data_IF_501564649943
#
_entry.id   IF_501564649943
#
_cell.length_a   1.000
_cell.length_b   1.000
_cell.length_c   1.000
_cell.angle_alpha   90.00
_cell.angle_beta   90.00
_cell.angle_gamma   90.00
#
_symmetry.space_group_name_H-M   'P 1'
#
loop_
_entity.id
_entity.type
_entity.pdbx_description
1 polymer ?
#
# COMPACT_ATOMS: atom_id res chain seq x y z
N UNK A 1 14.83 21.16 -29.29
CA UNK A 1 13.88 19.43 -29.18
C UNK A 1 13.98 18.78 -28.61
N UNK A 2 14.50 19.26 -26.83
CA UNK A 2 14.21 18.90 -25.77
C UNK A 2 12.70 18.83 -25.14
N UNK A 3 11.82 19.30 -25.55
CA UNK A 3 10.44 19.55 -25.29
C UNK A 3 9.31 18.78 -25.69
N UNK A 4 9.96 17.59 -26.73
CA UNK A 4 8.47 16.92 -27.75
C UNK A 4 8.18 16.08 -26.95
N UNK A 5 9.44 15.27 -26.39
CA UNK A 5 9.04 13.88 -25.78
C UNK A 5 8.28 13.78 -24.05
N UNK A 6 8.91 14.69 -23.50
CA UNK A 6 8.41 15.00 -22.23
C UNK A 6 6.34 15.21 -22.44
N UNK A 7 6.76 16.29 -23.07
CA UNK A 7 5.26 16.58 -23.76
C UNK A 7 4.48 14.80 -24.38
N UNK A 8 5.42 13.80 -24.71
CA UNK A 8 4.83 12.76 -25.55
C UNK A 8 3.64 11.71 -24.04
N UNK A 9 4.94 11.68 -23.15
CA UNK A 9 4.68 11.35 -22.53
C UNK A 9 3.23 11.66 -21.28
N UNK A 10 3.40 13.05 -20.99
CA UNK A 10 2.63 13.78 -19.92
C UNK A 10 1.58 13.85 -20.92
N UNK A 11 1.48 14.10 -22.67
CA UNK A 11 0.53 14.10 -23.56
C UNK A 11 -0.68 12.98 -23.71
N UNK A 12 0.07 11.68 -23.72
CA UNK A 12 -0.19 10.39 -23.72
C UNK A 12 -1.20 10.25 -22.02
N UNK A 13 -0.48 10.84 -21.05
CA UNK A 13 -1.18 10.78 -19.89
C UNK A 13 -2.13 12.03 -19.54
N UNK A 14 -2.24 12.86 -21.08
CA UNK A 14 -3.01 14.24 -20.64
C UNK A 14 -4.40 13.27 -21.60
N UNK A 15 -3.80 12.59 -22.48
CA UNK A 15 -5.16 12.04 -23.92
C UNK A 15 -5.32 10.78 -23.01
N UNK A 16 -4.97 10.26 -21.92
CA UNK A 16 -5.56 9.17 -20.77
C UNK A 16 -6.84 10.02 -20.07
N UNK A 17 -7.61 10.74 -20.69
CA UNK A 17 -8.55 11.19 -20.31
C UNK A 17 -10.08 10.09 -19.50
N UNK A 18 -10.30 9.86 -18.62
CA UNK A 18 -11.41 8.94 -18.10
C UNK A 18 -12.34 8.96 -19.16
N UNK A 19 -12.37 8.01 -19.60
CA UNK A 19 -14.10 8.08 -20.59
C UNK A 19 -15.16 8.00 -19.72
N UNK A 20 -16.46 8.41 -20.26
CA UNK A 20 -17.99 8.74 -19.56
C UNK A 20 -18.28 7.21 -18.48
N UNK A 21 -17.86 6.11 -18.88
CA UNK A 21 -17.99 4.90 -18.90
C UNK A 21 -16.94 4.42 -17.47
N UNK A 22 -15.85 5.50 -17.58
CA UNK A 22 -15.02 5.19 -15.97
C UNK A 22 -15.71 5.87 -15.11
N UNK A 23 -16.11 6.87 -14.84
CA UNK A 23 -16.89 7.93 -13.74
C UNK A 23 -17.87 6.70 -13.42
N UNK A 24 -18.52 6.11 -14.43
CA UNK A 24 -19.42 5.50 -13.74
C UNK A 24 -19.57 4.20 -13.25
N UNK A 25 -18.16 3.73 -13.41
CA UNK A 25 -17.86 2.37 -12.96
C UNK A 25 -17.03 3.06 -11.54
N UNK A 26 -16.16 4.07 -11.18
CA UNK A 26 -16.18 5.32 -10.09
C UNK A 26 -17.45 5.35 -9.23
N UNK A 27 -18.58 5.80 -9.58
CA UNK A 27 -19.51 6.36 -8.78
C UNK A 27 -20.37 4.53 -8.44
N UNK A 28 -20.70 3.82 -9.02
CA UNK A 28 -21.05 2.58 -8.57
C UNK A 28 -20.13 2.06 -7.54
N UNK A 29 -18.92 2.15 -7.52
CA UNK A 29 -17.72 1.70 -6.75
C UNK A 29 -18.26 2.67 -5.32
N UNK A 30 -18.12 3.81 -4.95
CA UNK A 30 -18.54 4.72 -3.73
C UNK A 30 -19.93 3.98 -3.58
N UNK A 31 -20.56 3.72 -4.49
CA UNK A 31 -22.34 3.67 -4.03
C UNK A 31 -22.33 2.54 -3.55
N UNK A 32 -21.44 1.10 -4.06
CA UNK A 32 -21.49 -0.53 -3.60
C UNK A 32 -21.03 -0.45 -2.27
N UNK A 33 -19.80 0.28 -1.58
CA UNK A 33 -18.93 0.97 -0.57
C UNK A 33 -20.03 1.02 0.48
N UNK A 34 -21.23 2.39 0.47
CA UNK A 34 -21.57 2.79 1.14
C UNK A 34 -22.61 2.20 1.38
N UNK A 35 -23.48 1.25 0.22
CA UNK A 35 -24.31 0.29 0.50
C UNK A 35 -24.02 -0.93 2.05
N UNK A 36 -23.05 -1.45 1.39
CA UNK A 36 -22.52 -2.77 2.30
C UNK A 36 -21.98 -1.74 3.81
N UNK A 37 -21.95 -0.46 3.90
CA UNK A 37 -21.75 -0.05 5.10
C UNK A 37 -23.01 0.58 6.00
N UNK A 38 -23.90 0.27 5.01
CA UNK A 38 -24.97 1.44 5.79
C UNK A 38 -25.93 -0.59 6.02
N UNK A 39 -25.79 -1.27 4.54
CA UNK A 39 -26.22 -2.86 5.21
C UNK A 39 -25.90 -2.98 6.42
N UNK A 40 -24.68 -3.46 6.62
CA UNK A 40 -24.04 -3.55 8.35
C UNK A 40 -24.45 -3.12 9.27
N UNK A 41 -23.99 -1.42 9.30
CA UNK A 41 -24.47 -0.74 10.11
C UNK A 41 -26.43 -1.11 10.86
N UNK A 42 -27.20 -1.31 9.70
CA UNK A 42 -28.52 -1.83 9.96
C UNK A 42 -28.90 -2.77 10.38
N UNK A 43 -27.79 -3.79 10.31
CA UNK A 43 -28.00 -5.33 10.82
C UNK A 43 -27.47 -5.33 12.04
N UNK A 44 -26.63 -4.35 12.75
CA UNK A 44 -26.07 -4.08 14.03
C UNK A 44 -26.66 -3.40 14.78
N UNK A 45 -27.84 -2.50 14.61
CA UNK A 45 -28.59 -1.55 15.35
C UNK A 45 -29.03 -1.49 16.80
N UNK A 46 -28.83 -3.13 17.11
CA UNK A 46 -29.49 -3.97 18.52
C UNK A 46 -29.01 -4.04 19.61
N UNK A 47 -27.66 -3.62 19.63
CA UNK A 47 -26.79 -3.57 20.74
C UNK A 47 -25.35 -2.80 20.72
N UNK A 48 -25.07 -1.82 21.72
CA UNK A 48 -24.09 -1.48 21.65
C UNK A 48 -22.97 -2.09 21.97
N UNK A 49 -22.74 -3.12 22.11
CA UNK A 49 -21.66 -3.60 22.46
C UNK A 49 -21.64 -5.06 20.55
N UNK A 50 -22.00 -4.42 19.80
CA UNK A 50 -22.22 -4.89 18.34
C UNK A 50 -21.49 -3.95 17.31
N UNK A 51 -21.37 -2.81 18.37
CA UNK A 51 -20.76 -1.03 17.66
C UNK A 51 -19.57 -1.27 18.18
N UNK A 52 -19.05 -1.40 18.71
CA UNK A 52 -18.02 -1.48 19.47
C UNK A 52 -17.47 -3.07 19.55
N UNK A 53 -17.96 -3.97 19.41
CA UNK A 53 -16.90 -5.44 20.06
C UNK A 53 -16.89 -6.02 18.71
N UNK A 54 -17.50 -5.79 17.88
CA UNK A 54 -17.97 -6.62 16.07
C UNK A 54 -17.89 -7.91 16.41
N UNK A 55 -19.35 -8.27 16.93
CA UNK A 55 -19.69 -9.28 18.13
C UNK A 55 -19.00 -10.51 17.81
N UNK A 56 -18.14 -11.52 19.06
CA UNK A 56 -17.54 -12.55 18.96
C UNK A 56 -18.11 -13.59 17.84
N UNK A 57 -18.55 -13.65 16.84
CA UNK A 57 -19.31 -14.92 15.68
C UNK A 57 -19.08 -14.58 14.75
N UNK A 58 -17.65 -13.26 14.54
CA UNK A 58 -17.47 -12.86 13.04
C UNK A 58 -16.40 -14.43 12.39
N UNK A 59 -17.12 -14.20 11.59
CA UNK A 59 -16.14 -15.44 11.07
C UNK A 59 -14.96 -14.82 10.37
N UNK A 60 -13.73 -16.06 10.26
CA UNK A 60 -12.51 -15.94 10.35
C UNK A 60 -11.88 -14.71 9.22
N UNK A 61 -12.65 -15.35 8.11
CA UNK A 61 -12.30 -14.84 6.58
C UNK A 61 -12.75 -13.48 6.37
N UNK A 62 -13.52 -12.88 6.28
CA UNK A 62 -13.65 -11.30 7.02
C UNK A 62 -12.76 -10.52 7.82
N UNK A 63 -12.52 -11.02 9.00
CA UNK A 63 -12.00 -10.52 9.93
C UNK A 63 -9.64 -10.70 9.50
N UNK A 64 -9.41 -11.28 8.66
CA UNK A 64 -8.58 -11.85 8.09
C UNK A 64 -7.93 -11.02 6.44
N UNK A 65 -9.62 -10.66 6.40
CA UNK A 65 -9.18 -9.36 4.84
C UNK A 65 -9.50 -8.15 5.39
N UNK A 66 -9.75 -8.02 6.60
CA UNK A 66 -9.69 -6.68 7.22
C UNK A 66 -8.67 -6.37 7.75
N UNK A 67 -7.47 -7.45 7.85
CA UNK A 67 -6.23 -7.43 8.47
C UNK A 67 -5.49 -6.99 7.09
N UNK A 68 -6.04 -8.04 6.41
CA UNK A 68 -4.90 -7.16 4.99
C UNK A 68 -5.20 -6.22 4.55
N UNK A 69 -6.44 -5.31 4.51
CA UNK A 69 -6.67 -4.56 3.79
C UNK A 69 -6.28 -3.17 4.50
N UNK A 70 -6.30 -3.35 6.32
CA UNK A 70 -5.42 -2.63 6.98
C UNK A 70 -4.71 -2.24 7.08
N UNK A 71 -3.26 -3.39 6.30
CA UNK A 71 -2.02 -3.04 6.10
C UNK A 71 -1.11 -2.50 4.56
N UNK A 72 -2.65 -2.88 3.80
CA UNK A 72 -2.36 -2.53 2.22
C UNK A 72 -2.88 -1.57 1.96
N UNK A 73 -1.89 -0.30 1.80
CA UNK A 73 -2.72 1.60 1.37
C UNK A 73 -2.72 1.65 -0.17
N UNK A 74 -2.99 2.59 -0.48
CA UNK A 74 -2.72 2.94 -2.28
C UNK A 74 -0.95 3.62 -2.29
N UNK A 75 -0.06 3.57 -0.79
CA UNK A 75 1.04 4.05 -0.48
C UNK A 75 1.80 2.07 -1.43
N UNK A 76 1.06 1.21 -0.82
CA UNK A 76 1.80 -0.33 -1.16
C UNK A 76 1.52 -0.40 -2.65
N UNK A 77 0.37 -0.46 -3.16
CA UNK A 77 0.40 -0.15 -4.48
C UNK A 77 1.18 0.76 -5.71
N UNK A 78 1.34 2.03 -5.58
CA UNK A 78 1.82 2.57 -6.11
C UNK A 78 3.64 2.62 -6.01
N UNK A 79 3.41 2.48 -4.39
CA UNK A 79 5.23 2.25 -3.97
C UNK A 79 5.93 1.29 -4.41
N UNK A 80 5.11 0.12 -4.16
CA UNK A 80 5.74 -1.13 -4.51
C UNK A 80 6.10 -1.21 -6.35
N UNK A 81 5.07 -1.40 -7.17
CA UNK A 81 4.49 -0.94 -7.85
C UNK A 81 6.02 0.18 -8.74
N UNK A 82 6.14 0.93 -8.20
CA UNK A 82 7.16 1.98 -8.85
C UNK A 82 8.92 1.37 -8.31
N UNK A 83 8.58 0.72 -7.11
CA UNK A 83 10.08 0.12 -6.68
C UNK A 83 10.26 -1.22 -7.73
N UNK A 84 9.17 -2.15 -7.89
CA UNK A 84 9.62 -2.98 -9.01
C UNK A 84 10.25 -2.60 -10.39
N UNK A 85 9.29 -1.79 -10.78
CA UNK A 85 9.78 -0.95 -12.38
C UNK A 85 11.00 -0.52 -12.25
N UNK A 86 11.79 0.00 -10.68
CA UNK A 86 13.17 1.01 -10.64
C UNK A 86 14.01 -0.50 -10.33
N UNK A 87 13.57 -1.17 -9.85
CA UNK A 87 14.58 -2.29 -8.84
C UNK A 87 14.85 -3.25 -9.65
N UNK A 88 13.07 -4.24 -9.86
CA UNK A 88 12.96 -5.41 -10.29
C UNK A 88 12.66 -6.09 -9.16
N UNK A 89 12.64 -7.20 -9.15
CA UNK A 89 12.05 -8.84 -8.34
C UNK A 89 12.19 -8.22 -7.24
N UNK A 90 13.17 -8.00 -6.97
CA UNK A 90 14.34 -7.89 -5.31
C UNK A 90 13.27 -7.38 -4.56
N UNK A 91 12.79 -6.27 -4.62
CA UNK A 91 11.09 -5.80 -3.69
C UNK A 91 10.35 -6.39 -3.03
N UNK A 92 10.27 -7.75 -3.96
CA UNK A 92 9.16 -8.70 -3.92
C UNK A 92 9.36 -9.46 -2.73
N UNK A 93 10.63 -9.34 -2.28
CA UNK A 93 11.33 -9.92 -0.75
C UNK A 93 10.40 -9.83 0.57
N UNK A 94 10.23 -8.25 0.34
CA UNK A 94 9.17 -7.54 1.45
C UNK A 94 7.85 -7.92 1.94
N UNK A 95 7.26 -8.46 0.75
CA UNK A 95 6.15 -9.35 0.64
C UNK A 95 6.10 -10.27 1.14
N UNK A 96 7.27 -11.37 0.98
CA UNK A 96 7.42 -13.02 1.03
C UNK A 96 7.77 -13.02 2.56
N UNK A 97 8.51 -12.12 3.18
CA UNK A 97 8.94 -12.14 4.36
C UNK A 97 7.80 -11.65 5.54
N UNK A 98 7.19 -10.72 5.22
CA UNK A 98 5.65 -10.58 5.86
C UNK A 98 4.88 -11.87 5.91
N UNK A 99 4.86 -12.91 4.69
CA UNK A 99 3.85 -14.32 4.76
C UNK A 99 4.24 -14.68 5.91
N UNK A 100 5.90 -15.04 6.26
CA UNK A 100 6.58 -15.63 7.39
C UNK A 100 6.34 -15.22 8.73
N UNK A 101 6.05 -13.79 8.30
CA UNK A 101 6.07 -13.25 9.92
C UNK A 101 4.53 -13.11 10.35
N UNK A 102 3.55 -12.70 9.57
CA UNK A 102 2.30 -13.02 9.87
C UNK A 102 1.52 -14.38 10.54
N UNK A 103 2.73 -15.73 9.79
CA UNK A 103 2.40 -16.74 10.43
C UNK A 103 2.75 -16.99 12.16
N UNK A 104 3.94 -16.52 11.75
CA UNK A 104 4.67 -16.33 13.48
C UNK A 104 3.38 -15.01 14.42
N UNK A 105 3.15 -14.06 13.62
CA UNK A 105 1.59 -13.66 14.70
C UNK A 105 0.92 -14.34 15.13
N UNK A 106 0.06 -15.21 14.21
CA UNK A 106 -1.18 -16.35 14.48
C UNK A 106 -0.70 -17.03 15.33
N UNK A 107 0.55 -17.74 15.25
CA UNK A 107 1.04 -19.04 15.77
C UNK A 107 1.58 -18.20 17.40
N UNK A 108 2.45 -17.39 17.63
CA UNK A 108 2.77 -16.61 18.86
C UNK A 108 2.64 -15.93 19.70
N UNK A 109 2.10 -14.43 18.47
CA UNK A 109 1.52 -13.41 19.45
C UNK A 109 0.10 -12.97 19.72
N UNK A 110 -0.69 -13.86 18.95
CA UNK A 110 -2.01 -13.77 18.94
C UNK A 110 -2.64 -14.77 20.37
N UNK A 111 -2.30 -15.81 20.77
CA UNK A 111 -2.41 -16.26 21.74
C UNK A 111 -1.52 -15.64 22.98
N UNK A 112 -0.59 -14.95 23.37
CA UNK A 112 -0.35 -13.77 24.08
C UNK A 112 -1.01 -12.53 24.43
N UNK A 113 -1.42 -12.09 23.05
CA UNK A 113 -2.58 -10.96 23.11
C UNK A 113 -4.06 -11.41 23.55
N UNK A 114 -4.66 -12.45 23.50
CA UNK A 114 -5.87 -12.75 23.47
C UNK A 114 -5.97 -12.97 25.40
N UNK A 115 -4.70 -14.29 25.57
CA UNK A 115 -4.86 -14.41 27.26
C UNK A 115 -4.04 -12.87 28.11
N UNK A 116 -3.82 -12.01 27.63
CA UNK A 116 -3.34 -10.52 28.18
C UNK A 116 -4.59 -9.93 28.00
N UNK A 117 -6.02 -10.44 27.60
CA UNK A 117 -7.45 -9.39 27.81
C UNK A 117 -6.77 -7.61 27.51
N UNK A 118 -5.51 -7.46 26.83
CA UNK A 118 -5.03 -6.51 25.75
C UNK A 118 -5.87 -5.84 24.70
N UNK A 119 -6.56 -4.88 24.47
CA UNK A 119 -6.87 -4.99 22.95
C UNK A 119 -5.81 -3.66 22.21
N UNK A 120 -5.02 -2.83 22.79
CA UNK A 120 -3.75 -2.06 22.50
C UNK A 120 -2.80 -2.48 22.64
N UNK A 121 -1.83 -2.32 22.13
CA UNK A 121 -0.21 -2.46 22.42
C UNK A 121 -0.09 -1.60 24.03
N UNK A 122 -0.15 -0.64 23.81
CA UNK A 122 0.25 0.67 24.61
C UNK A 122 -0.22 0.16 26.20
N UNK A 123 -1.62 -0.25 26.24
CA UNK A 123 -2.14 -0.97 27.41
C UNK A 123 -1.40 -2.60 27.74
N UNK A 124 -0.81 -3.18 26.65
CA UNK A 124 -0.14 -4.78 27.10
C UNK A 124 1.20 -4.36 27.29
N UNK A 125 1.84 -2.96 26.68
CA UNK A 125 2.76 -2.56 27.84
C UNK A 125 3.08 -2.06 29.47
N UNK A 126 1.86 -1.14 29.28
CA UNK A 126 0.98 -1.14 31.04
C UNK A 126 0.90 -2.24 31.49
N UNK A 127 0.28 -3.50 31.34
CA UNK A 127 0.27 -4.75 31.77
C UNK A 127 1.37 -5.13 32.61
N UNK A 128 2.88 -5.29 31.41
CA UNK A 128 3.51 -5.91 31.52
C UNK A 128 4.81 -4.92 32.23
N UNK A 129 5.29 -4.20 32.24
CA UNK A 129 5.89 -3.05 32.84
C UNK A 129 5.30 -1.92 33.66
N UNK A 130 4.21 -2.49 34.11
CA UNK A 130 3.39 -1.45 34.72
C UNK A 130 3.50 0.47 34.68
N UNK A 131 2.85 1.43 35.50
CA UNK A 131 3.12 2.36 35.33
C UNK A 131 2.14 2.96 34.06
N UNK A 132 1.13 4.32 34.32
CA UNK A 132 0.29 4.79 33.84
C UNK A 132 0.79 5.84 32.65
N UNK A 133 2.53 6.23 33.11
CA UNK A 133 3.19 7.13 32.49
C UNK A 133 3.51 6.58 31.05
N UNK A 134 3.85 4.89 30.95
CA UNK A 134 4.05 4.71 29.91
C UNK A 134 2.90 3.75 28.91
N UNK A 135 2.30 3.90 29.48
CA UNK A 135 0.60 3.78 28.62
C UNK A 135 0.69 5.33 27.60
N UNK A 136 0.35 6.47 28.51
CA UNK A 136 0.22 7.60 27.61
C UNK A 136 1.52 7.77 26.78
N UNK A 137 2.42 8.20 27.24
CA UNK A 137 3.59 8.01 26.55
C UNK A 137 3.75 7.67 25.28
N UNK A 138 3.87 6.03 25.25
CA UNK A 138 3.82 5.31 24.12
C UNK A 138 2.21 5.73 23.02
N UNK A 139 0.94 5.45 23.53
CA UNK A 139 -0.24 5.76 23.02
C UNK A 139 0.37 7.51 22.32
N UNK A 140 0.37 8.71 22.68
CA UNK A 140 0.27 9.99 22.03
C UNK A 140 1.68 9.86 21.15
N UNK A 141 2.79 8.99 21.22
CA UNK A 141 3.81 8.65 20.83
C UNK A 141 3.30 7.75 19.15
N UNK A 142 2.79 6.91 19.43
CA UNK A 142 1.75 6.28 18.33
C UNK A 142 1.34 7.00 17.49
N UNK A 143 -0.05 7.56 18.35
CA UNK A 143 -1.04 8.18 17.50
C UNK A 143 -0.44 9.56 16.50
N UNK A 144 0.69 10.16 16.70
CA UNK A 144 1.50 11.47 15.93
C UNK A 144 2.18 10.38 15.43
N UNK A 145 2.83 9.28 15.11
CA UNK A 145 3.53 8.80 13.93
C UNK A 145 2.62 8.50 13.26
N UNK A 146 1.83 7.77 13.30
CA UNK A 146 0.53 7.12 12.30
C UNK A 146 -0.14 8.58 11.66
N UNK A 147 -0.36 9.42 12.22
CA UNK A 147 -0.70 10.57 11.62
C UNK A 147 0.40 11.00 10.70
N UNK A 148 1.58 11.62 11.06
CA UNK A 148 2.30 11.99 10.10
C UNK A 148 3.18 11.06 9.35
N UNK A 149 3.24 10.05 9.37
CA UNK A 149 3.98 8.55 8.60
C UNK A 149 2.80 7.63 7.65
N UNK A 150 2.17 7.06 8.36
CA UNK A 150 1.15 6.55 7.59
C UNK A 150 0.25 7.06 7.24
N UNK A 151 -0.59 7.81 7.32
CA UNK A 151 -2.29 8.23 7.15
C UNK A 151 -1.63 9.56 5.81
N UNK A 152 -0.49 10.29 6.64
CA UNK A 152 -0.23 11.14 5.19
C UNK A 152 0.52 10.71 4.36
N UNK A 153 1.45 9.37 3.86
CA UNK A 153 2.10 8.61 2.71
C UNK A 153 0.48 8.12 2.10
N UNK A 154 -0.36 7.89 2.51
CA UNK A 154 -1.44 6.81 1.70
C UNK A 154 -2.30 8.04 1.24
N UNK A 155 -2.55 9.14 2.11
CA UNK A 155 -3.34 10.09 1.24
C UNK A 155 -2.43 10.77 -0.15
N UNK A 156 -1.07 11.19 0.52
CA UNK A 156 -0.56 11.83 -1.05
C UNK A 156 -0.42 10.62 -1.68
N UNK A 157 -0.03 9.44 -1.77
CA UNK A 157 -0.12 8.48 -3.31
C UNK A 157 -1.59 8.45 -3.74
N UNK A 158 -2.40 8.42 -2.89
CA UNK A 158 -4.25 8.70 -3.32
C UNK A 158 -4.04 9.86 -4.06
N UNK A 159 -4.05 10.89 -4.01
CA UNK A 159 -4.09 12.11 -3.99
C UNK A 159 -2.91 12.41 -5.39
N UNK A 160 -2.04 12.01 -6.01
CA UNK A 160 -1.38 11.75 -7.09
C UNK A 160 -1.79 11.15 -8.17
N UNK A 161 -2.07 8.96 -7.20
CA UNK A 161 -3.48 9.14 -8.25
C UNK A 161 -4.45 9.81 -8.95
N UNK A 162 -5.32 10.62 -8.54
CA UNK A 162 -6.31 10.88 -8.70
C UNK A 162 -5.84 12.37 -9.55
N UNK A 163 -4.86 12.65 -9.19
CA UNK A 163 -4.30 13.91 -10.04
C UNK A 163 -3.99 13.27 -11.09
N UNK A 164 -3.35 12.17 -11.75
CA UNK A 164 -3.21 11.41 -12.44
C UNK A 164 -4.16 11.28 -13.69
N UNK A 165 -5.33 10.44 -12.71
CA UNK A 165 -6.37 9.82 -12.99
C UNK A 165 -7.47 11.72 -14.04
N UNK A 166 -7.63 11.84 -13.04
CA UNK A 166 -8.88 12.86 -13.07
C UNK A 166 -8.78 14.66 -13.93
N UNK A 167 -7.15 14.58 -13.45
CA UNK A 167 -6.41 16.45 -13.99
C UNK A 167 -6.36 17.43 -12.64
N UNK A 168 -7.36 16.56 -11.44
CA UNK A 168 -7.70 17.58 -9.91
C UNK A 168 -5.96 17.91 -9.59
N UNK A 169 -5.84 19.27 -9.09
CA UNK A 169 -4.76 19.40 -7.63
C UNK A 169 -4.35 18.52 -6.93
N UNK A 170 -3.67 18.05 -6.28
CA UNK A 170 -2.94 17.64 -5.49
C UNK A 170 -4.25 18.01 -4.12
N UNK A 171 -4.46 18.73 -3.62
CA UNK A 171 -4.68 19.72 -2.77
C UNK A 171 -6.14 19.51 -2.80
N UNK A 172 -7.03 19.30 -3.91
CA UNK A 172 -8.03 19.22 -4.19
C UNK A 172 -8.90 17.47 -3.76
N UNK A 173 -7.74 16.74 -4.92
CA UNK A 173 -7.86 15.37 -4.50
C UNK A 173 -8.28 15.03 -2.84
N UNK A 174 -6.91 15.67 -1.91
CA UNK A 174 -6.56 15.27 -0.74
C UNK A 174 -7.97 15.83 -0.01
N UNK A 175 -8.21 16.51 -0.26
CA UNK A 175 -9.26 16.95 0.42
C UNK A 175 -10.50 16.46 0.27
N UNK A 176 -11.01 15.70 -1.11
CA UNK A 176 -11.44 15.23 -1.54
C UNK A 176 -11.76 13.85 -0.80
N UNK A 177 -10.92 13.03 -0.59
CA UNK A 177 -9.96 11.79 0.01
C UNK A 177 -10.71 11.83 1.40
N UNK A 178 -10.33 12.92 2.25
CA UNK A 178 -10.78 12.92 3.42
C UNK A 178 -12.00 13.34 4.09
N UNK A 179 -12.79 14.13 3.12
CA UNK A 179 -14.07 14.28 3.10
C UNK A 179 -14.94 12.76 3.11
N UNK A 180 -14.71 12.08 2.08
CA UNK A 180 -15.16 10.68 1.65
C UNK A 180 -15.07 9.91 3.17
N UNK A 181 -13.70 9.42 3.13
CA UNK A 181 -13.27 8.92 4.51
C UNK A 181 -13.74 8.84 5.69
N UNK A 182 -14.04 10.57 5.70
CA UNK A 182 -14.48 11.31 7.12
C UNK A 182 -16.50 10.58 7.25
N UNK A 183 -16.51 10.36 5.66
CA UNK A 183 -18.47 10.28 5.94
C UNK A 183 -18.32 8.41 6.21
N UNK A 184 -17.28 7.88 5.37
CA UNK A 184 -17.15 6.14 5.58
C UNK A 184 -17.17 5.86 7.26
N UNK A 185 -16.01 6.53 7.44
CA UNK A 185 -15.67 6.34 9.27
C UNK A 185 -17.17 6.97 10.07
N UNK A 186 -17.36 7.91 10.15
CA UNK A 186 -18.60 8.32 11.03
C UNK A 186 -19.94 7.49 10.52
N UNK A 187 -20.15 7.27 9.61
CA UNK A 187 -21.59 6.69 9.70
C UNK A 187 -21.64 5.18 9.74
N UNK A 188 -20.51 4.52 9.59
CA UNK A 188 -20.84 2.91 9.74
C UNK A 188 -20.45 2.23 11.16
N UNK A 189 -19.42 2.61 12.18
CA UNK A 189 -19.12 1.68 13.18
C UNK A 189 -18.27 0.56 12.88
N UNK A 190 -17.19 0.09 13.81
CA UNK A 190 -16.25 -0.65 13.77
C UNK A 190 -17.01 -1.97 13.06
N UNK A 191 -17.96 -2.53 13.35
CA UNK A 191 -18.78 -4.01 12.50
C UNK A 191 -18.88 -3.55 10.88
N UNK A 192 -19.35 -1.64 10.40
CA UNK A 192 -19.31 -1.59 8.76
C UNK A 192 -18.19 -1.38 8.28
N UNK A 193 -17.01 -1.14 9.10
CA UNK A 193 -15.54 -0.80 8.46
C UNK A 193 -15.00 -2.45 8.41
N UNK A 194 -15.33 -3.30 9.33
CA UNK A 194 -14.94 -4.93 8.97
C UNK A 194 -15.41 -5.33 7.52
N UNK A 195 -16.75 -4.83 7.42
CA UNK A 195 -17.44 -5.49 6.29
C UNK A 195 -17.37 -4.58 4.99
N UNK A 196 -17.24 -3.49 4.92
CA UNK A 196 -16.80 -2.24 3.58
C UNK A 196 -15.41 -2.58 3.58
N UNK A 197 -14.31 -3.05 4.05
CA UNK A 197 -12.62 -3.38 3.99
C UNK A 197 -12.35 -5.07 3.16
N UNK A 198 -13.02 -6.08 3.91
CA UNK A 198 -13.25 -7.48 3.11
C UNK A 198 -14.28 -7.25 1.80
N UNK A 199 -14.83 -6.11 1.45
CA UNK A 199 -15.48 -6.34 -0.15
C UNK A 199 -14.48 -5.15 -0.38
N UNK A 200 -13.58 -4.48 -0.13
CA UNK A 200 -12.36 -3.85 -0.74
C UNK A 200 -11.62 -4.67 -0.68
N UNK A 201 -11.34 -5.69 -0.03
CA UNK A 201 -10.30 -6.53 -0.50
C UNK A 201 -10.34 -7.10 -1.61
N UNK A 202 -11.22 -7.66 -1.89
CA UNK A 202 -11.88 -8.51 -2.79
C UNK A 202 -11.78 -7.19 -4.23
N UNK A 203 -11.95 -6.38 -3.93
CA UNK A 203 -12.19 -5.63 -5.33
C UNK A 203 -10.36 -5.20 -5.83
N UNK A 204 -9.30 -5.33 -4.82
CA UNK A 204 -8.48 -4.93 -4.72
C UNK A 204 -7.54 -6.30 -5.36
N UNK A 205 -8.47 -7.21 -4.92
CA UNK A 205 -7.36 -8.97 -5.43
C UNK A 205 -7.47 -8.63 -6.78
N UNK A 206 -8.99 -8.53 -6.57
CA UNK A 206 -9.29 -9.12 -8.32
C UNK A 206 -8.51 -7.78 -9.06
N UNK A 207 -8.71 -6.76 -9.14
CA UNK A 207 -8.27 -5.42 -9.94
C UNK A 207 -6.81 -5.65 -9.88
N UNK A 208 -5.94 -6.02 -9.39
CA UNK A 208 -4.42 -6.29 -8.86
C UNK A 208 -4.78 -7.22 -10.13
N UNK A 209 -5.17 -8.57 -9.68
CA UNK A 209 -4.79 -9.64 -10.83
C UNK A 209 -5.32 -9.42 -12.26
N UNK A 210 -6.50 -9.02 -12.42
CA UNK A 210 -6.59 -8.37 -13.91
C UNK A 210 -5.59 -7.76 -14.51
N UNK A 211 -5.55 -6.76 -13.61
CA UNK A 211 -4.19 -5.70 -13.99
C UNK A 211 -2.85 -6.39 -14.47
N UNK A 212 -2.25 -6.99 -13.40
CA UNK A 212 -1.01 -8.07 -14.24
C UNK A 212 -1.28 -8.62 -15.28
N UNK A 213 -2.52 -9.53 -15.57
CA UNK A 213 -2.65 -10.53 -16.67
C UNK A 213 -2.63 -9.60 -17.72
N UNK A 214 -3.36 -8.20 -17.71
CA UNK A 214 -3.41 -7.32 -19.17
C UNK A 214 -1.84 -6.70 -19.23
N UNK A 215 -1.33 -6.48 -18.49
CA UNK A 215 0.22 -6.23 -18.26
C UNK A 215 1.08 -7.06 -18.84
N UNK A 216 1.10 -8.74 -18.40
CA UNK A 216 1.37 -9.37 -18.83
C UNK A 216 1.38 -9.40 -20.46
N UNK A 217 0.32 -9.88 -21.12
CA UNK A 217 -0.42 -10.10 -22.49
C UNK A 217 0.12 -8.80 -22.95
N UNK A 218 -0.23 -7.52 -22.85
CA UNK A 218 0.69 -5.90 -24.11
C UNK A 218 2.12 -6.16 -23.40
N UNK A 219 2.80 -6.92 -22.64
CA UNK A 219 4.20 -7.10 -22.81
C UNK A 219 4.69 -7.79 -23.71
N UNK A 220 4.34 -8.46 -24.20
CA UNK A 220 4.36 -9.88 -25.22
C UNK A 220 5.25 -11.12 -24.35
N UNK A 221 4.32 -11.27 -23.08
CA UNK A 221 5.42 -12.37 -22.32
C UNK A 221 6.42 -12.34 -21.78
N UNK A 222 6.72 -13.30 -20.64
CA UNK A 222 8.11 -13.00 -20.28
C UNK A 222 9.25 -12.41 -20.41
N UNK A 223 9.38 -13.13 -21.74
CA UNK A 223 11.05 -13.14 -22.47
C UNK A 223 10.67 -11.68 -22.72
N UNK A 224 9.56 -11.17 -23.31
CA UNK A 224 10.02 -9.87 -23.73
C UNK A 224 9.50 -9.00 -22.83
N UNK A 225 9.05 -9.27 -21.61
CA UNK A 225 9.25 -8.34 -20.26
C UNK A 225 10.25 -8.06 -19.83
N UNK A 226 11.27 -9.54 -19.50
CA UNK A 226 12.67 -9.50 -19.20
C UNK A 226 13.33 -8.47 -20.11
N UNK A 227 13.65 -8.78 -21.87
CA UNK A 227 14.22 -8.01 -22.71
C UNK A 227 13.70 -6.39 -22.71
N UNK A 228 12.84 -6.13 -22.71
CA UNK A 228 12.40 -4.63 -22.27
C UNK A 228 12.58 -4.02 -21.19
N UNK A 229 12.48 -4.84 -20.10
CA UNK A 229 13.17 -4.21 -18.46
C UNK A 229 14.47 -4.52 -18.34
N UNK A 230 15.39 -5.13 -19.33
CA UNK A 230 16.65 -5.07 -18.88
C UNK A 230 17.26 -4.44 -20.42
N UNK A 231 16.33 -3.54 -21.05
CA UNK A 231 16.74 -3.09 -22.16
C UNK A 231 16.81 -1.44 -22.25
N UNK A 232 17.00 -1.22 -23.19
CA UNK A 232 17.12 0.54 -23.10
C UNK A 232 15.68 0.90 -23.31
N UNK A 233 14.23 0.05 -23.35
CA UNK A 233 13.29 0.57 -23.39
C UNK A 233 12.61 1.09 -21.85
N UNK A 234 12.91 0.16 -20.98
CA UNK A 234 12.59 0.64 -19.23
C UNK A 234 13.38 2.13 -19.21
N UNK A 235 14.00 2.65 -19.78
CA UNK A 235 14.85 4.17 -19.08
C UNK A 235 14.31 5.61 -19.40
N UNK A 236 14.36 6.00 -18.45
CA UNK A 236 13.70 7.84 -18.61
C UNK A 236 14.73 7.73 -20.14
N UNK A 237 13.85 8.94 -20.98
CA UNK A 237 13.77 9.14 -22.29
C UNK A 237 15.20 10.56 -21.94
N UNK A 238 15.52 11.29 -20.34
CA UNK A 238 16.37 11.91 -20.46
C UNK A 238 17.76 10.94 -20.00
N UNK A 239 17.88 9.90 -19.66
CA UNK A 239 18.91 8.61 -19.44
C UNK A 239 19.40 8.30 -20.95
N UNK A 240 18.15 7.76 -21.77
CA UNK A 240 18.53 7.44 -23.15
C UNK A 240 19.94 9.10 -23.75
N UNK A 241 18.86 9.68 -23.34
CA UNK A 241 19.66 11.08 -24.56
C UNK A 241 21.05 11.17 -23.93
N UNK A 242 21.16 11.01 -22.61
CA UNK A 242 22.51 11.32 -21.97
C UNK A 242 23.39 9.93 -22.23
N UNK A 243 23.13 8.90 -22.18
CA UNK A 243 23.76 7.57 -22.70
C UNK A 243 24.35 7.50 -24.37
N UNK A 244 23.13 8.06 -25.44
CA UNK A 244 23.83 8.91 -27.00
C UNK A 244 24.54 9.97 -26.74
N UNK A 245 24.99 10.48 -25.76
CA UNK A 245 26.09 11.83 -26.11
C UNK A 245 24.99 12.89 -26.41
N UNK A 246 23.95 13.01 -26.35
CA UNK A 246 22.84 14.22 -27.16
C UNK A 246 22.54 15.10 -25.91
N UNK A 247 23.19 14.91 -25.14
CA UNK A 247 22.68 16.02 -23.63
C UNK A 247 23.75 16.49 -22.82
N UNK A 248 24.03 18.00 -22.39
CA UNK A 248 25.59 18.79 -21.36
C UNK A 248 24.90 17.77 -20.36
N UNK A 249 26.49 17.75 -19.94
CA UNK A 249 26.82 16.91 -19.02
C UNK A 249 26.14 17.54 -17.73
N UNK A 250 25.59 18.56 -17.41
CA UNK A 250 24.92 19.18 -16.11
C UNK A 250 23.48 18.56 -16.33
N UNK A 251 23.11 18.16 -17.43
CA UNK A 251 21.52 17.45 -17.16
C UNK A 251 21.49 16.10 -17.18
N UNK A 252 23.10 15.87 -17.15
CA UNK A 252 22.64 14.10 -16.95
C UNK A 252 23.61 14.11 -15.51
N UNK A 253 23.39 14.86 -14.41
CA UNK A 253 24.22 14.31 -13.17
C UNK A 253 23.02 12.99 -12.68
N UNK A 254 21.90 12.89 -13.18
CA UNK A 254 21.44 11.54 -12.74
C UNK A 254 20.53 10.63 -13.45
N UNK A 255 21.34 11.13 -14.97
CA UNK A 255 21.06 9.84 -16.01
C UNK A 255 21.43 8.30 -15.04
N UNK A 256 22.16 7.91 -13.95
CA UNK A 256 23.04 7.06 -13.59
C UNK A 256 21.20 7.18 -12.99
N UNK A 257 20.90 7.50 -12.66
CA UNK A 257 19.80 7.17 -11.71
C UNK A 257 18.48 6.20 -12.40
N UNK A 258 18.32 6.22 -13.75
CA UNK A 258 17.54 5.65 -14.54
C UNK A 258 17.79 4.44 -14.63
N UNK A 259 19.04 4.04 -15.17
CA UNK A 259 19.51 3.05 -15.60
C UNK A 259 19.35 1.73 -14.16
N UNK A 260 18.48 0.69 -15.02
CA UNK A 260 18.12 -0.62 -14.41
C UNK A 260 19.31 -1.42 -14.09
N UNK A 261 19.27 -1.94 -12.56
CA UNK A 261 20.57 -2.81 -12.15
C UNK A 261 20.47 -3.94 -12.98
N UNK A 262 22.04 -4.47 -13.26
CA UNK A 262 21.90 -5.96 -13.81
C UNK A 262 21.41 -6.75 -13.10
N UNK A 263 20.85 -6.93 -11.29
CA UNK A 263 20.81 -8.04 -10.93
C UNK A 263 19.73 -8.04 -10.47
N UNK A 264 18.71 -6.98 -11.13
CA UNK A 264 17.02 -7.28 -11.09
C UNK A 264 16.01 -7.61 -11.32
N UNK A 265 16.71 -8.98 -11.85
CA UNK A 265 16.11 -10.41 -12.26
C UNK A 265 16.34 -11.72 -11.36
N UNK A 266 17.56 -10.93 -10.59
CA UNK A 266 17.41 -11.63 -8.94
C UNK A 266 16.58 -11.43 -7.38
N UNK A 267 16.22 -12.34 -7.25
CA UNK A 267 15.49 -12.25 -5.89
C UNK A 267 16.15 -11.86 -4.69
N UNK A 268 17.62 -12.96 -4.80
CA UNK A 268 18.56 -12.03 -3.73
C UNK A 268 19.96 -11.86 -4.48
N UNK A 269 19.90 -11.30 -4.08
CA UNK A 269 21.27 -10.10 -4.72
C UNK A 269 22.74 -10.47 -3.50
N UNK A 270 23.50 -10.40 -4.33
CA UNK A 270 24.99 -10.37 -3.32
C UNK A 270 25.14 -9.15 -2.43
N UNK A 271 25.91 -9.34 -1.27
CA UNK A 271 26.05 -8.77 0.20
C UNK A 271 26.28 -7.53 0.01
N UNK A 272 27.51 -7.30 -1.14
CA UNK A 272 27.89 -5.78 -1.63
C UNK A 272 26.74 -4.90 -2.30
N UNK A 273 25.66 -5.45 -2.25
CA UNK A 273 24.43 -4.63 -3.63
C UNK A 273 24.18 -3.90 -2.65
N UNK A 274 24.11 -2.36 -2.98
CA UNK A 274 24.13 -1.36 -1.93
C UNK A 274 22.35 -0.99 -1.89
N UNK A 275 21.23 -1.55 -2.60
CA UNK A 275 19.91 -1.42 -2.38
C UNK A 275 19.07 -2.69 -1.49
N UNK A 276 19.78 -3.51 -2.05
CA UNK A 276 19.15 -5.15 -1.80
C UNK A 276 19.95 -6.43 -1.71
N UNK A 277 21.40 -6.04 -0.52
CA UNK A 277 21.71 -7.08 -0.04
C UNK A 277 21.08 -8.06 0.69
N UNK A 278 21.10 -9.59 0.19
CA UNK A 278 20.71 -10.75 1.03
C UNK A 278 20.66 -10.70 2.45
N UNK A 279 21.98 -10.27 2.74
CA UNK A 279 22.04 -10.13 4.80
C UNK A 279 21.51 -8.89 5.31
N UNK A 280 20.83 -7.53 4.79
CA UNK A 280 19.81 -7.00 5.21
C UNK A 280 18.60 -7.79 4.83
N UNK A 281 18.47 -7.87 4.03
CA UNK A 281 17.45 -8.83 3.04
C UNK A 281 16.81 -9.49 3.91
N UNK A 282 17.43 -10.65 4.70
CA UNK A 282 16.95 -11.26 5.56
C UNK A 282 16.99 -11.06 6.93
N UNK A 283 17.97 -10.82 7.36
CA UNK A 283 18.31 -10.36 9.33
C UNK A 283 17.47 -9.16 9.08
N UNK A 284 17.96 -8.09 8.32
CA UNK A 284 16.99 -6.59 9.14
C UNK A 284 15.69 -6.54 9.09
N UNK A 285 15.60 -6.98 7.83
CA UNK A 285 14.24 -6.74 7.28
C UNK A 285 13.02 -7.88 8.29
N UNK A 286 13.57 -8.98 8.47
CA UNK A 286 12.90 -9.77 9.13
C UNK A 286 12.59 -8.86 10.49
N UNK A 287 13.12 -8.66 11.24
CA UNK A 287 13.20 -7.74 12.49
C UNK A 287 12.41 -6.68 12.32
N UNK A 288 12.38 -6.19 11.21
CA UNK A 288 11.51 -4.70 10.74
C UNK A 288 10.54 -4.95 10.96
N UNK A 289 10.00 -6.65 9.64
CA UNK A 289 9.14 -7.37 10.08
C UNK A 289 8.18 -7.51 10.95
N UNK A 290 9.15 -8.15 11.68
CA UNK A 290 8.00 -8.49 13.17
C UNK A 290 7.68 -7.32 13.86
N UNK A 291 8.22 -6.28 13.91
CA UNK A 291 8.20 -4.50 14.50
C UNK A 291 6.66 -4.90 13.88
N UNK A 292 6.78 -4.08 12.47
CA UNK A 292 5.39 -3.77 11.44
C UNK A 292 4.66 -5.00 11.47
N UNK A 293 4.31 -6.17 11.19
CA UNK A 293 3.45 -7.06 11.20
C UNK A 293 2.98 -7.42 12.38
N UNK A 294 3.42 -7.65 13.65
CA UNK A 294 2.98 -8.20 14.72
C UNK A 294 2.61 -7.33 15.71
N UNK A 295 3.31 -5.75 15.21
CA UNK A 295 3.13 -4.82 16.88
C UNK A 295 1.83 -3.95 16.27
N UNK A 296 2.21 -3.29 14.50
CA UNK A 296 1.61 -2.51 14.10
C UNK A 296 -0.54 -3.01 13.88
N UNK A 297 -0.54 -4.18 14.10
CA UNK A 297 -1.78 -5.33 13.75
C UNK A 297 -2.47 -5.28 15.11
N UNK A 298 -1.82 -4.92 16.44
CA UNK A 298 -2.59 -4.53 17.71
C UNK A 298 -2.34 -3.40 18.41
N UNK A 299 -2.04 -2.31 17.55
CA UNK A 299 -2.33 -0.94 18.13
C UNK A 299 -3.90 -0.77 17.37
N UNK A 300 -4.67 -1.52 16.83
CA UNK A 300 -6.00 -0.76 16.21
C UNK A 300 -7.12 -2.02 15.70
N UNK A 301 -6.83 -2.97 16.58
CA UNK A 301 -8.08 -3.85 17.13
C UNK A 301 -9.39 -3.71 18.31
#
# INVERSE_FOLDING_TARGET
MSSSSEYDADSLLKNAKLVPWDFVVIAAYFVAIIGVGIWSSCRNRGSTKGYFLAGRSMHWIPVGASLFASNIGSGHFVGLAGSGASAGIGVAIFELSAAFVLLLLGWVFVPVYIASGVFTMPEYMRKRFGGQRIRVYLSSLSLILYIFTKISADLYSGAIFLEKAIGWGVYESTVALLFLALILTVAGGLSAVIWTDFAQTCIIIIGAAVLAVLSYIEAGGYNQIVSKFMGVESQPNLTRQCLSGALNSTKCRYAHCGIVPANSMHFFRPASDPAFPWTGMIFGLTISSIWYWCTDQVLWN
#
